data_IF_575439380695
#
_entry.id   IF_575439380695
#
_cell.length_a   1.000
_cell.length_b   1.000
_cell.length_c   1.000
_cell.angle_alpha   90.00
_cell.angle_beta   90.00
_cell.angle_gamma   90.00
#
_symmetry.space_group_name_H-M   'P 1'
#
loop_
_entity.id
_entity.type
_entity.pdbx_description
1 polymer ?
#
# COMPACT_ATOMS: atom_id res chain seq x y z
N UNK A 1 47.87 1.53 -16.45
CA UNK A 1 48.56 0.92 -17.30
C UNK A 1 49.35 1.35 -18.11
N UNK A 2 50.09 0.88 -18.80
CA UNK A 2 50.85 0.70 -20.01
C UNK A 2 50.37 1.58 -20.89
N UNK A 3 51.21 2.73 -21.90
CA UNK A 3 50.79 3.78 -22.69
C UNK A 3 50.04 2.99 -23.95
N UNK A 4 50.26 1.61 -24.23
CA UNK A 4 49.86 1.14 -25.49
C UNK A 4 48.63 0.22 -25.36
N UNK A 5 48.22 -0.07 -24.33
CA UNK A 5 47.27 -1.76 -24.22
C UNK A 5 45.76 -1.12 -25.05
N UNK A 6 45.44 -1.84 -25.49
CA UNK A 6 44.04 -1.57 -26.83
C UNK A 6 43.03 -1.68 -25.90
N UNK A 7 42.39 -0.45 -25.42
CA UNK A 7 40.70 -0.86 -24.98
C UNK A 7 39.73 -0.95 -25.71
N UNK A 8 38.52 -2.11 -25.51
CA UNK A 8 37.68 -1.93 -25.78
C UNK A 8 36.15 -1.56 -25.08
N UNK A 9 35.12 -0.73 -26.07
CA UNK A 9 33.72 -0.66 -25.60
C UNK A 9 33.12 -1.16 -26.22
N UNK A 10 31.98 -1.11 -25.46
CA UNK A 10 30.13 -2.00 -26.59
C UNK A 10 29.77 -0.59 -27.07
N UNK A 11 29.21 -0.78 -27.99
CA UNK A 11 28.04 0.15 -29.18
C UNK A 11 27.07 0.92 -28.13
N UNK A 12 27.18 2.25 -28.69
CA UNK A 12 26.50 3.27 -28.06
C UNK A 12 24.91 3.22 -27.75
N UNK A 13 24.05 1.66 -28.05
CA UNK A 13 23.00 2.05 -27.76
C UNK A 13 22.74 1.06 -26.46
N UNK A 14 23.72 0.48 -25.69
CA UNK A 14 23.72 -0.98 -24.67
C UNK A 14 24.04 0.10 -22.95
N UNK A 15 23.31 -0.27 -22.54
CA UNK A 15 23.45 0.04 -20.90
C UNK A 15 24.46 0.09 -19.98
N UNK A 16 25.75 -0.77 -20.41
CA UNK A 16 27.05 -0.76 -19.69
C UNK A 16 27.85 0.26 -20.35
N UNK A 17 27.55 0.97 -22.18
CA UNK A 17 28.33 1.55 -22.39
C UNK A 17 27.41 3.16 -22.32
N UNK A 18 26.05 3.33 -22.07
CA UNK A 18 25.46 4.53 -21.53
C UNK A 18 26.23 4.87 -20.62
N UNK A 19 25.76 3.92 -18.97
CA UNK A 19 26.22 4.45 -17.78
C UNK A 19 28.22 4.54 -17.75
N UNK A 20 28.72 4.02 -18.80
CA UNK A 20 30.02 4.35 -18.32
C UNK A 20 30.16 5.59 -19.11
N UNK A 21 29.68 6.10 -20.00
CA UNK A 21 29.99 6.88 -21.13
C UNK A 21 29.23 8.38 -20.01
N UNK A 22 28.27 8.16 -19.45
CA UNK A 22 27.68 9.25 -18.48
C UNK A 22 28.30 9.64 -17.29
N UNK A 23 28.82 8.38 -16.83
CA UNK A 23 30.05 8.81 -15.42
C UNK A 23 31.35 9.14 -15.90
N UNK A 24 32.21 8.56 -16.84
CA UNK A 24 33.17 8.89 -17.50
C UNK A 24 33.00 10.57 -18.16
N UNK A 25 31.94 10.95 -18.83
CA UNK A 25 31.90 12.30 -19.21
C UNK A 25 31.61 13.43 -17.98
N UNK A 26 30.88 13.24 -17.15
CA UNK A 26 30.89 13.78 -15.82
C UNK A 26 32.04 14.12 -15.14
N UNK A 27 32.92 12.92 -15.57
CA UNK A 27 33.98 13.06 -14.75
C UNK A 27 35.43 13.76 -15.37
N UNK A 28 34.96 14.28 -17.36
CA UNK A 28 36.34 14.90 -17.84
C UNK A 28 36.72 13.39 -18.67
N UNK A 29 36.85 11.95 -18.65
CA UNK A 29 37.70 11.40 -18.69
C UNK A 29 37.10 10.56 -19.89
N UNK A 30 36.33 10.58 -20.23
CA UNK A 30 35.40 9.96 -21.54
C UNK A 30 35.83 10.02 -22.86
N UNK A 31 36.70 11.44 -23.77
CA UNK A 31 36.61 11.63 -24.17
C UNK A 31 37.88 10.89 -24.92
N UNK A 32 38.83 10.92 -23.90
CA UNK A 32 40.36 10.03 -23.45
C UNK A 32 40.16 8.36 -23.84
N UNK A 33 39.30 8.01 -23.29
CA UNK A 33 38.79 6.95 -23.15
C UNK A 33 38.42 6.31 -24.54
N UNK A 34 37.41 7.28 -25.07
CA UNK A 34 36.89 6.95 -26.55
C UNK A 34 37.85 7.04 -27.96
N UNK A 35 38.86 7.64 -27.54
CA UNK A 35 40.02 7.54 -28.62
C UNK A 35 40.92 6.57 -28.49
N UNK A 36 41.15 5.87 -26.74
CA UNK A 36 41.57 4.57 -26.78
C UNK A 36 41.04 3.36 -27.08
N UNK A 37 39.68 3.49 -27.40
CA UNK A 37 38.83 2.82 -27.50
C UNK A 37 38.85 2.47 -29.28
N UNK A 38 39.68 0.96 -29.47
CA UNK A 38 39.86 0.59 -30.96
C UNK A 38 38.74 -0.14 -31.43
N UNK A 39 38.47 -0.89 -30.81
CA UNK A 39 37.24 -1.94 -31.11
C UNK A 39 35.99 -1.70 -30.23
N UNK A 40 34.59 -1.80 -30.62
CA UNK A 40 33.30 -1.65 -30.06
C UNK A 40 32.84 -3.01 -30.07
N UNK A 41 32.02 -3.74 -29.61
CA UNK A 41 31.33 -5.43 -29.47
C UNK A 41 29.89 -5.03 -29.16
N UNK A 42 28.90 -5.41 -29.98
CA UNK A 42 27.31 -4.99 -29.73
C UNK A 42 26.94 -6.43 -28.72
N UNK A 43 27.72 -7.04 -27.97
CA UNK A 43 27.41 -7.75 -26.50
C UNK A 43 29.07 -7.98 -25.73
N UNK A 44 28.05 -7.68 -24.38
CA UNK A 44 29.41 -8.03 -23.63
C UNK A 44 29.96 -9.39 -23.26
N UNK A 45 29.19 -10.31 -23.55
CA UNK A 45 29.63 -11.92 -23.74
C UNK A 45 30.74 -11.82 -24.95
N UNK A 46 30.62 -10.89 -26.04
CA UNK A 46 31.31 -11.06 -27.54
C UNK A 46 32.84 -10.26 -26.83
N UNK A 47 32.69 -9.01 -26.23
CA UNK A 47 33.68 -8.44 -25.42
C UNK A 47 34.61 -9.19 -24.72
N UNK A 48 34.37 -9.66 -23.91
CA UNK A 48 34.46 -10.68 -22.55
C UNK A 48 35.50 -11.61 -23.37
N UNK A 49 34.57 -12.32 -24.17
CA UNK A 49 35.52 -13.24 -25.01
C UNK A 49 36.81 -12.82 -25.80
N UNK A 50 36.30 -11.59 -26.31
CA UNK A 50 37.12 -10.95 -27.03
C UNK A 50 38.70 -10.55 -26.23
N UNK A 51 37.72 -10.58 -25.04
CA UNK A 51 39.18 -10.08 -23.98
C UNK A 51 40.14 -11.24 -23.49
N UNK A 52 39.55 -12.55 -23.48
CA UNK A 52 40.09 -13.90 -23.01
C UNK A 52 40.58 -14.37 -24.04
N UNK A 53 40.68 -14.34 -25.77
CA UNK A 53 41.22 -14.78 -26.06
C UNK A 53 42.09 -14.20 -27.73
N UNK A 54 41.73 -12.72 -27.60
CA UNK A 54 42.77 -12.33 -28.46
C UNK A 54 43.71 -11.12 -27.95
N UNK A 55 44.89 -11.52 -28.32
CA UNK A 55 45.74 -10.67 -28.16
C UNK A 55 46.16 -9.08 -28.17
N UNK A 56 45.20 -8.73 -28.95
CA UNK A 56 44.40 -7.56 -29.55
C UNK A 56 43.53 -6.68 -28.78
N UNK A 57 42.85 -7.39 -27.81
CA UNK A 57 41.88 -6.72 -26.62
C UNK A 57 42.17 -7.15 -25.14
N UNK A 58 42.97 -6.10 -24.89
CA UNK A 58 43.15 -6.16 -23.46
C UNK A 58 42.76 -6.14 -22.19
N UNK A 59 41.79 -5.15 -22.91
CA UNK A 59 41.11 -4.48 -21.94
C UNK A 59 39.35 -4.04 -21.94
N UNK A 60 38.45 -3.95 -21.28
CA UNK A 60 37.33 -3.66 -21.78
C UNK A 60 36.51 -3.17 -20.67
N UNK A 61 35.17 -2.44 -20.42
CA UNK A 61 34.38 -2.23 -20.07
C UNK A 61 33.05 -3.05 -20.05
N UNK A 62 33.12 -3.94 -19.03
CA UNK A 62 31.87 -5.07 -19.16
C UNK A 62 31.19 -4.84 -17.38
N UNK A 63 30.05 -6.07 -16.87
CA UNK A 63 29.47 -6.63 -16.02
C UNK A 63 30.35 -6.96 -15.42
N UNK A 64 30.93 -6.89 -13.53
CA UNK A 64 31.49 -7.61 -12.93
C UNK A 64 31.32 -9.42 -12.71
N UNK A 65 29.68 -9.02 -13.14
CA UNK A 65 29.13 -10.56 -12.83
C UNK A 65 29.86 -11.63 -14.10
N UNK A 66 29.61 -10.73 -15.52
CA UNK A 66 30.23 -11.04 -16.83
C UNK A 66 31.81 -11.27 -17.20
N UNK A 67 32.40 -10.55 -15.81
CA UNK A 67 33.94 -10.75 -16.02
C UNK A 67 34.35 -11.66 -15.08
N UNK A 68 33.84 -12.38 -13.76
CA UNK A 68 33.82 -13.39 -13.61
C UNK A 68 33.15 -15.03 -14.08
N UNK A 69 32.10 -14.61 -14.58
CA UNK A 69 32.12 -15.85 -15.61
C UNK A 69 32.94 -16.19 -16.51
N UNK A 70 33.55 -15.23 -17.20
CA UNK A 70 34.63 -15.44 -17.69
C UNK A 70 36.03 -15.50 -17.32
N UNK A 71 35.80 -15.70 -16.38
CA UNK A 71 37.79 -15.78 -15.49
C UNK A 71 38.48 -14.99 -15.53
N UNK A 72 37.46 -13.18 -16.28
CA UNK A 72 38.87 -12.14 -16.07
C UNK A 72 38.69 -11.69 -14.49
N UNK A 73 39.97 -10.89 -14.59
CA UNK A 73 40.44 -10.18 -13.79
C UNK A 73 39.86 -8.72 -14.00
N UNK A 74 38.54 -8.21 -12.71
CA UNK A 74 38.20 -7.14 -12.90
C UNK A 74 39.09 -6.41 -12.11
N UNK A 75 39.23 -4.75 -12.71
CA UNK A 75 39.99 -3.43 -12.33
C UNK A 75 38.84 -2.46 -11.53
N UNK A 76 38.90 -2.41 -10.30
CA UNK A 76 37.55 -1.26 -10.16
C UNK A 76 38.65 -0.12 -10.27
N UNK A 77 37.17 0.90 -10.67
CA UNK A 77 37.38 2.40 -11.29
C UNK A 77 37.05 2.94 -9.99
N UNK A 78 37.55 3.59 -9.76
CA UNK A 78 36.97 5.02 -8.58
C UNK A 78 35.89 4.94 -8.81
N UNK A 79 35.61 5.81 -10.64
CA UNK A 79 33.95 6.79 -10.94
C UNK A 79 33.18 5.51 -11.16
N UNK A 80 33.30 4.62 -11.49
CA UNK A 80 32.55 3.68 -11.66
C UNK A 80 32.01 2.53 -10.19
N UNK A 81 32.42 2.88 -9.23
CA UNK A 81 32.14 2.19 -7.92
C UNK A 81 30.41 1.82 -7.48
N UNK A 82 30.07 3.24 -7.88
CA UNK A 82 28.38 3.23 -7.54
C UNK A 82 27.74 3.14 -8.86
N UNK A 83 28.10 2.37 -9.86
CA UNK A 83 27.53 2.20 -11.11
C UNK A 83 26.93 0.73 -11.12
N UNK A 84 25.89 0.67 -10.59
CA UNK A 84 24.99 -0.56 -10.62
C UNK A 84 23.63 -0.42 -11.47
N UNK A 85 23.69 -1.92 -11.75
CA UNK A 85 22.06 -2.29 -12.38
C UNK A 85 21.53 -3.06 -11.96
N UNK A 86 20.23 -2.86 -12.02
CA UNK A 86 19.26 -3.78 -11.35
C UNK A 86 18.33 -4.44 -12.59
N UNK A 87 18.46 -5.83 -12.47
CA UNK A 87 18.16 -6.69 -13.17
C UNK A 87 16.51 -7.32 -12.26
N UNK A 88 15.20 -6.56 -13.51
CA UNK A 88 14.09 -7.22 -12.92
C UNK A 88 13.47 -8.23 -13.94
N UNK A 89 12.50 -8.84 -13.27
CA UNK A 89 11.78 -9.99 -14.04
C UNK A 89 10.02 -9.34 -13.69
N UNK A 90 9.42 -8.77 -15.08
CA UNK A 90 8.12 -8.69 -15.33
C UNK A 90 7.07 -9.46 -16.17
N UNK A 91 5.93 -9.33 -16.01
CA UNK A 91 5.18 -9.99 -16.41
C UNK A 91 4.54 -9.34 -17.95
N UNK A 92 4.25 -9.59 -18.59
CA UNK A 92 3.60 -8.84 -19.69
C UNK A 92 2.20 -8.43 -19.49
N UNK A 93 1.88 -7.29 -20.10
CA UNK A 93 0.01 -7.34 -20.22
C UNK A 93 -0.93 -8.01 -20.76
N UNK A 94 -0.15 -8.53 -21.66
CA UNK A 94 -0.92 -9.64 -22.54
C UNK A 94 -0.51 -11.22 -21.99
N UNK A 95 -0.48 -11.39 -21.33
CA UNK A 95 -0.17 -12.69 -20.65
C UNK A 95 -1.55 -13.23 -20.73
N UNK A 96 -1.75 -14.32 -20.86
CA UNK A 96 -2.78 -15.05 -20.60
C UNK A 96 -3.15 -15.63 -19.34
N UNK A 97 -1.74 -16.04 -18.46
CA UNK A 97 -1.66 -16.86 -17.47
C UNK A 97 -1.04 -15.70 -16.31
N UNK A 98 -1.10 -14.76 -16.18
CA UNK A 98 -1.28 -14.24 -15.22
C UNK A 98 -0.33 -14.24 -13.82
N UNK A 99 -1.26 -15.42 -12.92
CA UNK A 99 -1.11 -15.94 -11.94
C UNK A 99 0.40 -16.82 -12.01
N UNK A 100 0.50 -17.37 -13.17
CA UNK A 100 1.50 -18.40 -13.29
C UNK A 100 2.60 -17.74 -13.48
N UNK A 101 2.75 -16.39 -14.31
CA UNK A 101 4.11 -15.45 -14.45
C UNK A 101 4.45 -14.92 -13.32
N UNK A 102 3.89 -14.14 -12.09
CA UNK A 102 3.72 -13.88 -10.93
C UNK A 102 4.45 -14.81 -10.34
N UNK A 103 3.98 -15.95 -10.10
CA UNK A 103 4.61 -17.39 -9.35
C UNK A 103 5.69 -17.48 -9.74
N UNK A 104 5.76 -17.51 -11.04
CA UNK A 104 7.56 -17.88 -11.30
C UNK A 104 8.43 -16.35 -11.30
N UNK A 105 8.09 -15.26 -11.46
CA UNK A 105 9.01 -13.67 -11.05
C UNK A 105 9.21 -13.69 -9.82
N UNK A 106 8.39 -14.43 -9.05
CA UNK A 106 8.33 -14.16 -7.12
C UNK A 106 9.46 -15.56 -7.16
N UNK A 107 9.37 -16.90 -7.42
CA UNK A 107 10.33 -18.09 -7.23
C UNK A 107 11.57 -17.80 -8.10
N UNK A 108 11.64 -16.43 -9.19
CA UNK A 108 12.84 -16.29 -9.17
C UNK A 108 14.06 -15.06 -8.12
N UNK A 109 13.10 -14.40 -7.87
CA UNK A 109 13.37 -13.44 -6.86
C UNK A 109 13.75 -13.95 -5.41
N UNK A 110 13.13 -15.39 -5.23
CA UNK A 110 12.68 -15.64 -3.81
C UNK A 110 14.45 -15.91 -3.08
N UNK A 111 14.50 -15.51 -1.54
CA UNK A 111 15.94 -16.37 -0.99
C UNK A 111 16.41 -17.45 -1.03
N UNK A 112 15.20 -18.41 -1.19
CA UNK A 112 15.46 -19.74 -1.25
C UNK A 112 15.52 -20.78 -2.04
N UNK A 113 14.68 -20.23 -3.42
CA UNK A 113 14.89 -20.43 -4.76
C UNK A 113 16.04 -19.83 -5.71
N UNK A 114 15.43 -18.92 -6.43
CA UNK A 114 16.21 -18.48 -7.58
C UNK A 114 17.23 -17.53 -7.35
N UNK A 115 17.03 -16.69 -6.25
CA UNK A 115 18.45 -15.62 -5.60
C UNK A 115 19.94 -16.78 -5.20
N UNK A 116 20.08 -18.01 -5.01
CA UNK A 116 21.06 -18.46 -4.68
C UNK A 116 21.45 -19.18 -6.21
N UNK A 117 20.95 -19.06 -6.91
CA UNK A 117 21.25 -18.90 -8.69
C UNK A 117 21.79 -18.21 -9.12
N UNK A 118 20.87 -16.84 -9.14
CA UNK A 118 21.75 -15.58 -9.28
C UNK A 118 23.54 -15.51 -8.67
N UNK A 119 23.27 -15.85 -7.08
CA UNK A 119 24.28 -15.19 -6.65
C UNK A 119 25.60 -16.24 -7.19
N UNK A 120 25.35 -17.68 -7.01
CA UNK A 120 26.45 -18.41 -7.92
C UNK A 120 26.78 -18.07 -9.05
N UNK A 121 26.14 -17.51 -9.70
CA UNK A 121 26.22 -16.73 -11.35
C UNK A 121 27.18 -15.11 -11.21
N UNK A 122 27.25 -15.14 -10.03
CA UNK A 122 28.19 -13.70 -9.60
C UNK A 122 27.11 -12.80 -9.60
N UNK A 123 25.84 -12.25 -9.38
CA UNK A 123 24.97 -11.52 -9.17
C UNK A 123 24.87 -10.93 -8.01
N UNK A 124 24.44 -10.20 -7.26
CA UNK A 124 24.21 -9.64 -6.11
C UNK A 124 22.81 -9.73 -6.38
N UNK A 125 21.99 -10.89 -5.20
CA UNK A 125 20.66 -10.70 -5.17
C UNK A 125 19.63 -9.20 -4.67
N UNK A 126 18.98 -9.62 -5.19
CA UNK A 126 18.00 -8.42 -4.66
C UNK A 126 16.97 -9.27 -3.48
N UNK A 127 16.74 -9.16 -2.04
CA UNK A 127 15.94 -9.73 -2.01
C UNK A 127 14.07 -9.85 -1.85
N UNK A 128 13.93 -10.71 -2.39
CA UNK A 128 12.88 -11.07 -2.64
C UNK A 128 11.60 -11.24 -1.38
N UNK A 129 10.23 -11.46 -1.57
CA UNK A 129 9.36 -12.27 -0.37
C UNK A 129 9.88 -14.13 -0.76
N UNK A 130 9.35 -14.33 0.55
CA UNK A 130 9.74 -15.69 0.81
C UNK A 130 8.68 -16.61 -0.04
N UNK A 131 9.23 -17.73 -0.75
CA UNK A 131 8.34 -18.59 -1.67
C UNK A 131 7.46 -19.35 -0.93
N UNK A 132 6.43 -18.96 -1.18
CA UNK A 132 5.17 -19.88 -1.11
C UNK A 132 3.90 -19.99 -2.38
N UNK A 133 3.30 -20.82 -2.63
CA UNK A 133 2.90 -21.38 -4.12
C UNK A 133 1.71 -20.59 -4.30
N UNK A 134 1.09 -20.61 -3.02
CA UNK A 134 0.05 -19.91 -2.34
C UNK A 134 0.22 -18.90 -1.35
N UNK A 135 0.60 -18.02 -1.09
CA UNK A 135 0.44 -17.29 -0.04
C UNK A 135 -0.86 -16.86 0.67
N UNK A 136 -0.65 -16.95 1.86
CA UNK A 136 -1.18 -16.67 3.04
C UNK A 136 -1.77 -15.40 3.29
N UNK A 137 -2.40 -14.14 3.26
CA UNK A 137 -2.21 -12.65 3.79
C UNK A 137 -2.96 -12.13 4.60
N UNK A 138 -2.39 -11.89 5.69
CA UNK A 138 -3.77 -11.22 6.78
C UNK A 138 -3.92 -10.38 6.56
N UNK A 139 -5.13 -9.34 6.58
CA UNK A 139 -5.30 -7.87 5.91
C UNK A 139 -6.82 -7.30 7.32
N UNK A 140 -5.98 -6.28 8.54
CA UNK A 140 -6.95 -6.06 9.17
C UNK A 140 -7.56 -4.89 8.57
N UNK A 141 -9.00 -4.34 8.41
CA UNK A 141 -9.43 -3.36 7.90
C UNK A 141 -10.24 -3.23 9.10
N UNK A 142 -10.71 -1.53 8.48
CA UNK A 142 -11.60 -0.99 9.42
C UNK A 142 -12.79 -0.96 8.57
N UNK A 143 -14.18 -1.57 9.61
CA UNK A 143 -15.52 -2.30 9.48
C UNK A 143 -16.17 -1.08 8.06
N UNK A 144 -16.35 -0.31 8.34
CA UNK A 144 -16.37 1.10 7.06
C UNK A 144 -15.94 0.86 6.06
N UNK A 145 -14.94 0.23 5.30
CA UNK A 145 -14.27 -0.17 4.20
C UNK A 145 -14.36 -0.96 3.09
N UNK A 146 -14.85 -1.69 4.01
CA UNK A 146 -15.20 -3.61 3.92
C UNK A 146 -15.73 -3.36 1.99
N UNK A 147 -17.06 -2.68 1.44
CA UNK A 147 -17.67 -2.99 0.66
C UNK A 147 -16.46 -2.01 -0.53
N UNK A 148 -15.80 -1.26 -0.22
CA UNK A 148 -15.06 -0.09 -1.08
C UNK A 148 -14.13 -1.01 -1.45
N UNK A 149 -12.86 -1.65 -0.41
CA UNK A 149 -12.10 -2.50 -1.28
C UNK A 149 -11.91 -3.91 -1.36
N UNK A 150 -13.47 -4.84 -1.23
CA UNK A 150 -13.84 -5.90 -1.44
C UNK A 150 -13.25 -5.85 -3.26
N UNK A 151 -13.71 -5.04 -4.01
CA UNK A 151 -13.04 -5.50 -5.72
C UNK A 151 -11.88 -5.53 -5.81
N UNK A 152 -11.03 -4.50 -4.95
CA UNK A 152 -9.78 -4.52 -5.11
C UNK A 152 -8.95 -5.82 -4.64
N UNK A 153 -9.42 -5.99 -3.39
CA UNK A 153 -9.18 -7.66 -2.93
C UNK A 153 -9.36 -8.97 -3.62
N UNK A 154 -10.64 -9.16 -4.14
CA UNK A 154 -11.10 -9.95 -5.07
C UNK A 154 -9.97 -9.88 -6.40
N UNK A 155 -9.46 -9.12 -7.32
CA UNK A 155 -8.76 -8.71 -8.17
C UNK A 155 -7.38 -9.65 -7.91
N UNK A 156 -6.83 -8.86 -7.07
CA UNK A 156 -4.98 -9.19 -6.37
C UNK A 156 -5.31 -10.78 -6.39
N UNK A 157 -6.34 -11.09 -5.50
CA UNK A 157 -6.04 -12.57 -5.06
C UNK A 157 -5.75 -13.49 -6.69
N UNK A 158 -7.04 -13.22 -7.21
CA UNK A 158 -7.15 -13.46 -8.56
C UNK A 158 -5.92 -13.35 -9.75
N UNK A 159 -5.07 -12.27 -9.32
CA UNK A 159 -3.89 -11.94 -10.40
C UNK A 159 -3.32 -12.73 -9.84
N UNK A 160 -2.20 -12.37 -8.57
CA UNK A 160 -1.30 -13.01 -7.22
C UNK A 160 -1.45 -14.05 -7.25
N UNK A 161 -2.82 -15.00 -7.38
CA UNK A 161 -2.64 -16.32 -6.69
C UNK A 161 -2.74 -16.93 -5.24
N UNK A 162 -2.72 -15.74 -4.64
CA UNK A 162 -2.66 -15.54 -3.10
C UNK A 162 -4.06 -15.57 -2.19
N UNK A 163 -4.22 -16.09 -1.16
CA UNK A 163 -5.38 -15.86 -0.30
C UNK A 163 -5.14 -14.71 0.88
N UNK A 164 -6.31 -14.31 0.74
CA UNK A 164 -6.06 -12.88 1.57
C UNK A 164 -7.37 -13.55 2.89
N UNK A 165 -6.90 -13.43 3.80
CA UNK A 165 -7.70 -13.86 5.49
C UNK A 165 -8.06 -12.14 5.94
N UNK A 166 -9.07 -11.44 5.46
CA UNK A 166 -9.74 -10.11 5.64
C UNK A 166 -10.19 -10.07 7.04
N UNK A 167 -10.19 -9.17 7.96
CA UNK A 167 -10.67 -8.70 9.52
C UNK A 167 -11.15 -7.73 9.17
N UNK A 168 -12.48 -7.56 9.39
CA UNK A 168 -13.34 -6.66 9.29
C UNK A 168 -14.08 -5.97 10.86
N UNK A 169 -13.31 -5.37 11.51
CA UNK A 169 -13.81 -4.75 12.95
C UNK A 169 -13.74 -2.96 12.57
N UNK A 170 -13.87 -2.57 14.29
CA UNK A 170 -13.84 -1.34 14.58
C UNK A 170 -11.90 -1.02 14.77
N UNK A 171 -11.72 0.12 14.89
CA UNK A 171 -10.20 0.16 14.51
C UNK A 171 -9.83 0.46 16.09
N UNK A 172 -10.86 0.49 17.09
CA UNK A 172 -10.28 0.29 18.58
C UNK A 172 -9.59 -1.01 18.80
N UNK A 173 -10.87 -2.15 18.42
CA UNK A 173 -10.77 -3.59 18.72
C UNK A 173 -9.55 -3.85 17.60
N UNK A 174 -9.30 -3.90 16.64
CA UNK A 174 -7.91 -4.04 15.35
C UNK A 174 -6.34 -3.29 16.55
N UNK A 175 -6.62 -1.92 17.15
CA UNK A 175 -5.37 -1.76 18.00
C UNK A 175 -5.00 -2.23 18.65
N UNK A 176 -6.20 -2.65 19.90
CA UNK A 176 -5.90 -3.72 20.75
C UNK A 176 -5.52 -4.52 20.92
N UNK A 177 -5.82 -5.38 19.26
CA UNK A 177 -5.59 -6.65 19.09
C UNK A 177 -4.38 -6.52 18.69
N UNK A 178 -3.41 -5.62 17.76
CA UNK A 178 -1.68 -5.87 17.63
C UNK A 178 -1.90 -5.16 18.92
N UNK A 179 -1.72 -4.83 19.84
CA UNK A 179 -0.92 -3.73 20.49
C UNK A 179 -1.07 -5.14 22.04
N UNK A 180 -2.13 -5.90 21.96
CA UNK A 180 -1.66 -7.21 23.13
C UNK A 180 -1.11 -8.02 22.37
N UNK A 181 -0.92 -8.72 21.20
CA UNK A 181 -0.04 -9.64 21.19
C UNK A 181 -0.77 -11.31 20.85
N UNK A 182 -1.86 -11.11 20.97
CA UNK A 182 -3.08 -11.84 20.84
C UNK A 182 -3.60 -13.06 19.88
N UNK A 183 -3.37 -11.82 18.81
CA UNK A 183 -3.29 -12.52 17.74
C UNK A 183 -2.16 -12.56 16.37
N UNK A 184 -2.35 -12.82 15.63
CA UNK A 184 -0.99 -12.41 14.65
C UNK A 184 -1.17 -11.22 13.73
N UNK A 185 0.23 -10.52 13.46
CA UNK A 185 0.16 -9.59 13.43
C UNK A 185 -0.29 -9.46 11.69
N UNK A 186 -0.86 -8.61 10.91
CA UNK A 186 -1.35 -8.35 9.98
C UNK A 186 -0.36 -8.41 9.20
N UNK A 187 -0.66 -8.94 8.01
CA UNK A 187 0.45 -8.12 7.36
C UNK A 187 -0.15 -6.70 6.31
N UNK A 188 -0.91 -6.40 6.28
CA UNK A 188 -1.79 -5.04 5.81
C UNK A 188 -2.50 -4.49 7.42
N UNK A 189 -2.64 -3.02 6.86
CA UNK A 189 -3.91 -2.71 8.54
C UNK A 189 -4.21 -1.74 7.24
N UNK A 190 -5.53 -1.31 6.93
CA UNK A 190 -6.39 -0.35 6.58
C UNK A 190 -7.41 0.34 7.71
N UNK A 191 -7.08 1.63 8.33
CA UNK A 191 -7.99 2.43 8.80
C UNK A 191 -8.85 2.69 9.05
N UNK A 192 -9.82 3.26 9.83
CA UNK A 192 -11.51 3.88 9.63
C UNK A 192 -10.86 5.70 9.99
N UNK A 193 -9.96 5.54 10.59
CA UNK A 193 -9.13 6.65 10.27
C UNK A 193 -7.35 7.31 10.86
N UNK A 194 -6.88 8.33 9.99
CA UNK A 194 -5.61 8.19 10.62
C UNK A 194 -5.01 8.18 12.08
N UNK A 195 -5.89 8.07 12.97
CA UNK A 195 -5.65 8.54 14.43
C UNK A 195 -4.95 7.12 15.37
N UNK A 196 -5.86 6.16 14.51
CA UNK A 196 -5.46 4.41 14.63
C UNK A 196 -4.44 4.22 14.20
N UNK A 197 -3.72 4.67 13.19
CA UNK A 197 -2.43 3.95 12.51
C UNK A 197 -1.22 4.97 13.63
N UNK A 198 -1.44 6.00 13.81
CA UNK A 198 -0.55 6.59 14.83
C UNK A 198 -0.25 5.65 16.29
N UNK A 199 -1.15 4.81 16.36
CA UNK A 199 -1.12 4.07 17.74
C UNK A 199 -0.77 3.25 17.62
N UNK A 200 -0.03 2.39 16.44
CA UNK A 200 0.66 1.03 16.18
C UNK A 200 1.89 1.19 14.82
N UNK A 201 1.75 2.83 14.89
CA UNK A 201 2.84 3.04 13.35
C UNK A 201 4.23 2.45 13.95
N UNK A 202 4.87 1.96 15.09
CA UNK A 202 5.97 1.16 14.57
C UNK A 202 6.29 0.05 14.39
N UNK A 203 5.36 -0.56 14.09
CA UNK A 203 4.94 -2.15 13.54
C UNK A 203 4.70 -1.68 11.85
N UNK A 204 4.43 -0.61 11.28
CA UNK A 204 3.96 -0.90 9.83
C UNK A 204 5.28 0.25 9.20
N UNK A 205 4.83 0.51 7.94
CA UNK A 205 5.74 1.15 7.15
C UNK A 205 5.17 2.41 6.84
N UNK A 206 5.52 3.44 6.78
CA UNK A 206 4.93 5.12 6.01
C UNK A 206 3.54 5.14 5.50
N UNK A 207 2.43 4.85 6.19
CA UNK A 207 1.23 5.26 5.46
C UNK A 207 0.64 5.59 4.68
N UNK A 208 -0.08 5.47 3.54
CA UNK A 208 -0.90 5.93 2.41
C UNK A 208 -2.35 6.58 2.89
N UNK A 209 -2.70 7.81 2.87
CA UNK A 209 -3.62 8.30 2.82
C UNK A 209 -4.56 7.74 1.46
N UNK A 210 -5.92 7.09 1.75
CA UNK A 210 -6.69 6.09 0.61
C UNK A 210 -8.16 7.04 0.30
N UNK A 211 -9.33 7.23 1.65
CA UNK A 211 -10.32 8.25 0.83
C UNK A 211 -10.36 8.95 2.53
N UNK A 212 -11.63 9.57 2.39
CA UNK A 212 -12.39 10.16 3.88
C UNK A 212 -13.70 9.75 3.39
N UNK A 213 -14.26 10.42 4.79
CA UNK A 213 -15.79 10.15 5.12
C UNK A 213 -16.27 11.03 6.27
N UNK A 214 -17.37 11.70 5.77
CA UNK A 214 -17.81 12.11 6.85
C UNK A 214 -19.01 11.76 8.05
N UNK A 215 -18.64 11.88 9.33
CA UNK A 215 -20.09 11.59 10.05
C UNK A 215 -21.35 12.46 9.83
N UNK A 216 -22.14 11.64 9.78
CA UNK A 216 -23.89 12.28 9.49
C UNK A 216 -24.86 12.23 10.59
N UNK A 217 -26.15 12.59 11.11
CA UNK A 217 -26.67 11.96 11.37
C UNK A 217 -27.72 11.05 10.42
N UNK A 218 -27.92 10.04 11.00
CA UNK A 218 -29.49 9.53 10.60
C UNK A 218 -30.74 9.33 11.59
N UNK A 219 -32.19 10.03 10.49
CA UNK A 219 -32.98 10.35 12.03
C UNK A 219 -34.16 9.38 10.79
N UNK A 220 -35.21 9.63 11.60
CA UNK A 220 -36.33 8.60 11.13
C UNK A 220 -37.24 9.46 9.91
N UNK A 221 -37.45 8.95 8.97
CA UNK A 221 -38.39 9.80 8.25
C UNK A 221 -39.16 10.54 8.88
N UNK A 222 -39.37 11.94 7.69
CA UNK A 222 -39.97 12.91 8.40
C UNK A 222 -39.70 13.70 9.68
N UNK A 223 -38.17 13.24 9.80
CA UNK A 223 -37.34 14.28 11.21
C UNK A 223 -38.35 14.65 12.22
N UNK A 224 -39.38 13.33 13.19
CA UNK A 224 -40.77 13.76 13.95
C UNK A 224 -39.76 14.54 15.00
N UNK A 225 -39.02 14.34 15.50
CA UNK A 225 -38.12 15.34 16.34
C UNK A 225 -37.37 16.64 16.55
N UNK A 226 -37.49 17.03 14.67
CA UNK A 226 -36.80 18.50 14.31
C UNK A 226 -35.73 18.48 14.49
N UNK A 227 -34.26 16.99 14.52
CA UNK A 227 -33.28 17.08 14.82
C UNK A 227 -32.81 18.06 13.43
N UNK A 228 -31.83 19.12 13.75
CA UNK A 228 -31.40 19.73 12.35
C UNK A 228 -29.86 19.71 13.19
N UNK A 229 -29.20 19.77 13.71
CA UNK A 229 -27.63 19.78 14.28
C UNK A 229 -27.89 19.15 15.23
N UNK A 230 -26.29 19.17 15.70
CA UNK A 230 -25.57 17.92 17.01
C UNK A 230 -26.37 18.85 18.40
N UNK A 231 -26.23 20.44 18.33
CA UNK A 231 -26.83 20.56 19.66
C UNK A 231 -28.44 20.14 19.85
N UNK A 232 -29.17 19.66 19.25
CA UNK A 232 -30.24 19.25 19.11
C UNK A 232 -30.08 18.20 20.06
N UNK A 233 -29.14 17.22 19.93
CA UNK A 233 -28.84 16.19 20.62
C UNK A 233 -28.84 16.15 22.49
N UNK A 234 -28.83 17.39 22.77
CA UNK A 234 -28.66 17.89 24.26
C UNK A 234 -30.43 18.09 24.62
N UNK A 235 -31.15 18.27 24.26
CA UNK A 235 -32.80 18.07 24.59
C UNK A 235 -33.20 16.65 24.93
N UNK A 236 -33.68 16.85 26.10
CA UNK A 236 -34.14 15.85 26.62
C UNK A 236 -35.69 14.96 25.94
N UNK A 237 -35.36 13.96 25.95
CA UNK A 237 -36.33 12.87 25.47
C UNK A 237 -35.68 12.30 23.79
N UNK A 238 -34.48 12.62 23.42
CA UNK A 238 -33.65 12.16 22.41
C UNK A 238 -33.10 10.77 22.78
N UNK A 239 -33.54 9.62 21.98
CA UNK A 239 -32.64 8.54 21.42
C UNK A 239 -31.27 8.37 20.91
N UNK A 240 -30.42 8.71 21.51
CA UNK A 240 -29.42 8.51 20.50
C UNK A 240 -28.79 7.08 20.55
N UNK A 241 -28.44 6.91 19.30
CA UNK A 241 -27.27 5.55 18.67
C UNK A 241 -26.15 5.79 18.01
N UNK A 242 -25.07 5.35 18.75
CA UNK A 242 -23.60 5.30 18.68
C UNK A 242 -23.08 4.33 18.53
N UNK A 243 -21.76 4.11 18.13
CA UNK A 243 -20.41 3.20 18.65
C UNK A 243 -19.83 3.54 19.88
N UNK A 244 -19.05 2.31 20.08
CA UNK A 244 -18.46 2.47 21.20
C UNK A 244 -17.04 3.18 21.29
N UNK A 245 -17.33 4.12 21.68
CA UNK A 245 -15.82 5.16 22.12
C UNK A 245 -14.69 4.26 22.06
N UNK A 246 -14.21 3.77 23.17
CA UNK A 246 -12.89 3.20 23.40
C UNK A 246 -12.77 1.61 22.17
N UNK A 247 -14.34 1.25 21.46
CA UNK A 247 -13.55 0.31 19.89
C UNK A 247 -13.58 0.33 18.79
N UNK A 248 -14.30 1.53 18.42
CA UNK A 248 -14.41 2.35 17.25
C UNK A 248 -14.59 3.96 17.29
N UNK A 249 -13.90 4.11 16.13
CA UNK A 249 -13.41 5.66 15.34
C UNK A 249 -14.94 6.33 15.54
N UNK A 250 -16.09 6.12 15.03
CA UNK A 250 -17.02 6.79 14.87
C UNK A 250 -17.83 7.24 16.21
N UNK A 251 -16.93 6.24 17.15
CA UNK A 251 -17.68 6.64 19.02
C UNK A 251 -17.36 7.30 19.21
N UNK A 252 -15.27 7.58 19.40
CA UNK A 252 -14.76 8.65 19.44
C UNK A 252 -14.45 9.50 18.81
N UNK A 253 -15.05 9.84 17.41
CA UNK A 253 -15.22 11.16 16.81
C UNK A 253 -16.89 12.06 16.95
N UNK A 254 -17.81 11.04 17.45
CA UNK A 254 -19.22 11.11 18.24
C UNK A 254 -18.73 11.54 19.48
N UNK A 255 -18.25 11.26 20.17
CA UNK A 255 -18.03 11.69 21.79
C UNK A 255 -17.43 13.07 22.03
N UNK A 256 -16.01 12.70 20.96
CA UNK A 256 -15.34 14.51 20.73
C UNK A 256 -16.12 15.51 20.35
N UNK A 257 -16.78 15.44 19.45
CA UNK A 257 -18.27 16.25 18.97
C UNK A 257 -18.87 17.08 19.94
N UNK A 258 -19.30 15.94 21.25
CA UNK A 258 -19.98 15.98 21.85
C UNK A 258 -19.27 16.71 23.20
N UNK A 259 -18.04 16.95 23.56
CA UNK A 259 -17.33 17.54 24.34
C UNK A 259 -17.01 19.18 23.67
N UNK A 260 -16.56 18.42 22.72
CA UNK A 260 -16.37 20.17 21.60
C UNK A 260 -17.58 21.35 21.84
N UNK A 261 -18.85 20.84 21.64
CA UNK A 261 -19.83 21.44 21.82
C UNK A 261 -20.74 21.65 23.33
N UNK A 262 -19.68 21.31 24.39
CA UNK A 262 -20.35 21.37 25.28
C UNK A 262 -21.65 20.55 25.63
N UNK A 263 -21.69 19.66 25.17
CA UNK A 263 -23.21 19.05 25.51
C UNK A 263 -23.19 17.41 25.62
N UNK A 264 -22.17 17.25 26.10
CA UNK A 264 -21.81 15.45 26.79
C UNK A 264 -22.60 15.49 27.89
N UNK A 265 -22.49 16.55 28.77
CA UNK A 265 -23.29 16.55 30.03
C UNK A 265 -24.78 16.27 30.08
N UNK A 266 -25.03 17.90 29.13
CA UNK A 266 -26.73 17.12 29.08
C UNK A 266 -27.34 15.80 28.00
N UNK A 267 -26.42 14.91 27.57
CA UNK A 267 -26.75 13.67 26.98
C UNK A 267 -26.59 12.78 28.17
N UNK A 268 -25.61 12.71 29.02
CA UNK A 268 -25.25 11.94 30.24
C UNK A 268 -26.85 11.80 30.95
N UNK A 269 -27.20 13.24 31.38
CA UNK A 269 -28.18 13.67 32.29
C UNK A 269 -29.33 12.91 32.01
N UNK A 270 -29.76 13.24 30.90
CA UNK A 270 -30.06 13.12 29.59
C UNK A 270 -30.62 11.44 29.73
N UNK A 271 -30.05 10.62 29.78
CA UNK A 271 -29.66 9.10 29.25
C UNK A 271 -29.92 8.84 27.76
N UNK A 272 -29.42 10.14 27.24
CA UNK A 272 -30.11 9.97 25.82
C UNK A 272 -29.46 9.06 24.90
N UNK A 273 -28.12 8.87 25.51
CA UNK A 273 -27.19 7.25 24.35
C UNK A 273 -28.39 6.08 24.70
N UNK A 274 -28.92 5.47 23.48
CA UNK A 274 -30.14 4.39 24.48
C UNK A 274 -29.64 3.06 23.71
N UNK A 275 -28.37 3.37 22.51
CA UNK A 275 -27.88 2.16 21.82
C UNK A 275 -26.51 2.32 21.20
N UNK A 276 -25.70 1.38 21.89
CA UNK A 276 -24.05 1.66 21.43
C UNK A 276 -23.99 0.39 21.12
N UNK A 277 -23.67 0.74 19.97
CA UNK A 277 -23.43 -0.66 18.89
C UNK A 277 -21.93 -0.93 18.44
N UNK A 278 -20.99 -1.93 17.56
CA UNK A 278 -19.98 -2.06 17.69
C UNK A 278 -19.72 -1.31 16.44
N UNK A 279 -20.12 -1.57 15.71
CA UNK A 279 -19.95 -0.98 14.55
C UNK A 279 -21.40 0.15 14.00
N UNK A 280 -21.13 0.82 12.68
CA UNK A 280 -22.36 1.92 12.01
C UNK A 280 -23.05 0.96 11.60
N UNK A 281 -23.14 -0.58 10.89
CA UNK A 281 -23.88 -1.26 9.94
C UNK A 281 -24.43 -1.53 10.54
N UNK A 282 -24.50 -2.62 12.27
CA UNK A 282 -24.99 -2.73 13.03
C UNK A 282 -25.72 -1.91 13.61
N UNK A 283 -25.47 -0.61 13.94
CA UNK A 283 -26.35 0.59 14.38
C UNK A 283 -26.93 0.97 13.20
N UNK A 284 -26.87 1.08 11.71
CA UNK A 284 -28.18 1.56 11.25
C UNK A 284 -29.43 0.10 11.23
N UNK A 285 -28.86 -1.10 11.36
CA UNK A 285 -29.85 -2.08 11.34
C UNK A 285 -30.84 -1.87 12.95
N UNK A 286 -30.24 -1.20 13.48
CA UNK A 286 -31.28 -0.69 15.04
C UNK A 286 -32.01 0.12 14.65
N UNK A 287 -31.65 1.33 14.07
CA UNK A 287 -32.54 2.63 13.28
C UNK A 287 -33.94 1.90 12.69
N UNK A 288 -34.27 0.86 12.44
CA UNK A 288 -35.45 -0.23 11.73
C UNK A 288 -36.28 -1.30 12.84
N UNK A 289 -35.29 -1.37 13.66
CA UNK A 289 -35.85 -1.95 14.97
C UNK A 289 -36.46 -1.65 16.06
N UNK A 290 -35.70 -0.26 16.77
CA UNK A 290 -35.74 -0.32 17.79
C UNK A 290 -36.49 1.35 17.80
N UNK A 291 -38.00 0.80 18.38
CA UNK A 291 -38.86 2.45 18.13
C UNK A 291 -38.34 3.52 18.75
N UNK A 292 -37.67 3.31 19.94
CA UNK A 292 -37.18 4.68 21.06
C UNK A 292 -35.90 5.45 20.40
N UNK A 293 -35.15 4.71 18.87
CA UNK A 293 -33.78 5.66 18.64
C UNK A 293 -34.63 6.68 17.36
N UNK A 294 -34.27 7.62 17.58
CA UNK A 294 -34.61 8.99 16.79
C UNK A 294 -33.29 9.55 16.39
N UNK A 295 -32.34 8.88 16.61
CA UNK A 295 -30.97 9.43 15.61
C UNK A 295 -29.91 8.48 15.86
N UNK A 296 -28.98 8.23 15.12
CA UNK A 296 -27.93 7.52 14.99
C UNK A 296 -26.83 8.19 14.24
N UNK A 297 -25.63 8.27 14.91
CA UNK A 297 -24.66 8.92 14.33
C UNK A 297 -23.83 7.71 13.57
N UNK A 298 -23.49 8.12 12.45
CA UNK A 298 -23.13 7.32 11.22
C UNK A 298 -22.11 7.60 10.16
N UNK A 299 -21.35 7.24 9.52
CA UNK A 299 -20.48 7.61 8.76
C UNK A 299 -21.93 7.44 7.18
N UNK A 300 -21.35 9.04 6.71
CA UNK A 300 -22.02 9.15 5.19
C UNK A 300 -22.05 7.85 4.05
N UNK A 301 -20.34 7.49 4.14
CA UNK A 301 -20.07 6.28 3.39
C UNK A 301 -20.91 4.59 3.57
N UNK A 302 -21.90 4.86 4.74
CA UNK A 302 -22.72 3.70 4.90
C UNK A 302 -24.14 3.60 5.01
N UNK A 303 -24.14 5.29 4.45
CA UNK A 303 -25.48 5.29 3.72
C UNK A 303 -26.07 5.42 2.44
N UNK A 304 -25.18 4.59 1.66
CA UNK A 304 -25.51 4.42 -0.13
C UNK A 304 -26.95 3.50 0.01
N UNK A 305 -27.31 2.80 0.59
CA UNK A 305 -28.11 1.93 0.10
C UNK A 305 -28.93 2.11 1.66
N UNK A 306 -29.92 3.06 1.81
CA UNK A 306 -30.13 3.29 3.17
C UNK A 306 -31.90 2.95 2.29
N UNK A 307 -32.55 2.24 2.76
CA UNK A 307 -34.42 1.95 2.65
C UNK A 307 -35.26 3.92 3.46
N UNK A 308 -36.26 4.03 2.53
CA UNK A 308 -36.56 5.31 2.51
C UNK A 308 -37.12 5.58 3.67
N UNK A 309 -36.89 4.27 4.71
CA UNK A 309 -37.28 4.85 5.84
C UNK A 309 -36.89 6.08 7.20
N UNK A 310 -35.70 6.52 6.31
CA UNK A 310 -34.66 7.40 7.07
C UNK A 310 -33.90 8.69 6.42
N UNK A 311 -33.55 9.50 7.03
CA UNK A 311 -33.45 10.89 6.48
C UNK A 311 -32.39 11.02 6.96
N UNK A 312 -31.44 11.52 6.15
CA UNK A 312 -29.50 12.20 6.73
C UNK A 312 -29.57 13.35 6.63
N UNK A 313 -28.94 14.00 7.92
CA UNK A 313 -28.60 15.41 7.96
C UNK A 313 -26.81 15.26 8.44
N UNK A 314 -26.67 16.09 7.57
CA UNK A 314 -24.98 17.01 7.50
C UNK A 314 -24.84 16.97 8.82
N UNK A 315 -23.52 16.78 9.47
CA UNK A 315 -22.67 16.85 10.42
C UNK A 315 -21.75 18.14 10.08
N UNK A 316 -21.96 19.88 9.99
CA UNK A 316 -20.80 20.28 9.76
C UNK A 316 -19.89 20.77 10.97
N UNK A 317 -19.06 20.23 11.79
CA UNK A 317 -18.05 20.00 12.34
C UNK A 317 -16.88 19.19 12.19
N UNK A 318 -15.88 20.46 12.73
CA UNK A 318 -14.54 19.74 12.14
C UNK A 318 -13.69 18.76 12.51
N UNK A 319 -14.55 17.69 13.41
CA UNK A 319 -13.93 16.72 13.90
C UNK A 319 -14.77 15.89 13.04
N UNK A 320 -15.95 15.70 12.24
CA UNK A 320 -16.98 14.89 11.46
C UNK A 320 -16.41 14.31 9.77
N UNK A 321 -14.76 14.31 9.99
CA UNK A 321 -14.22 13.62 9.12
C UNK A 321 -12.70 12.86 9.77
N UNK A 322 -13.34 11.28 9.13
CA UNK A 322 -12.78 10.62 9.42
C UNK A 322 -11.72 10.25 8.23
N UNK A 323 -10.36 9.84 8.03
CA UNK A 323 -9.77 9.92 7.20
C UNK A 323 -8.75 8.16 7.03
N UNK A 324 -9.36 7.75 6.33
CA UNK A 324 -8.91 6.70 5.85
C UNK A 324 -7.06 6.09 5.10
N UNK A 325 -6.33 5.43 5.75
CA UNK A 325 -4.88 5.29 5.55
C UNK A 325 -4.78 3.82 5.55
N UNK A 326 -3.77 3.43 5.04
CA UNK A 326 -3.17 1.69 4.72
C UNK A 326 -1.83 1.90 4.60
N UNK A 327 -1.33 1.05 5.65
CA UNK A 327 0.43 0.34 5.56
C UNK A 327 0.33 -0.82 5.56
N UNK A 328 1.47 -1.63 5.38
CA UNK A 328 2.01 -2.57 5.18
C UNK A 328 2.76 -2.91 6.59
N UNK A 329 2.93 -4.10 7.49
CA UNK A 329 3.50 -4.38 8.46
C UNK A 329 5.16 -4.51 8.13
N UNK A 330 5.87 -3.94 8.73
CA UNK A 330 7.44 -4.32 8.38
C UNK A 330 7.70 -5.68 8.71
N UNK A 331 7.45 -6.25 9.32
CA UNK A 331 7.92 -7.88 9.44
C UNK A 331 6.82 -8.52 8.82
N UNK A 332 6.15 -8.17 7.73
CA UNK A 332 5.41 -9.21 6.77
C UNK A 332 6.45 -9.91 6.01
N UNK A 333 6.54 -11.42 5.87
CA UNK A 333 7.04 -12.36 4.62
C UNK A 333 7.08 -11.87 3.48
N UNK A 334 5.89 -11.26 3.11
CA UNK A 334 5.67 -10.89 1.61
C UNK A 334 5.73 -9.30 1.29
N UNK A 335 6.59 -8.56 2.24
CA UNK A 335 6.94 -7.10 1.93
C UNK A 335 6.67 -6.66 -0.02
N UNK A 336 7.08 -7.18 -0.90
CA UNK A 336 7.06 -6.72 -2.28
C UNK A 336 5.48 -6.75 -2.65
N UNK A 337 4.98 -8.50 -2.10
CA UNK A 337 3.39 -8.98 -2.74
C UNK A 337 2.80 -7.80 -1.72
N UNK A 338 3.37 -7.50 -0.55
CA UNK A 338 2.06 -5.95 0.06
C UNK A 338 2.22 -4.53 -0.65
N UNK A 339 3.47 -4.22 -0.48
CA UNK A 339 3.51 -3.51 -1.65
C UNK A 339 2.83 -2.88 -2.83
N UNK A 340 2.85 -4.26 -3.87
CA UNK A 340 1.89 -3.92 -4.86
C UNK A 340 0.19 -4.36 -4.59
N UNK A 341 0.02 -5.04 -3.04
CA UNK A 341 -1.24 -4.88 -2.67
C UNK A 341 -2.05 -3.46 -2.41
N UNK A 342 -1.48 -2.86 -1.43
CA UNK A 342 -1.32 -1.50 -0.96
C UNK A 342 -1.49 -0.52 -2.75
N UNK A 343 -0.38 -0.74 -3.22
CA UNK A 343 -0.52 -0.05 -5.12
C UNK A 343 -2.05 -0.94 -5.18
N UNK A 344 -2.41 -1.71 -5.34
CA UNK A 344 -4.07 -1.92 -5.77
C UNK A 344 -4.83 -1.41 -5.13
N UNK A 345 -4.70 -1.49 -4.02
CA UNK A 345 -6.03 -0.56 -3.19
C UNK A 345 -5.90 0.92 -3.48
N UNK A 346 -4.88 1.49 -4.12
CA UNK A 346 -4.55 3.22 -4.29
C UNK A 346 -4.71 3.04 -5.87
N UNK A 347 -5.22 2.14 -6.48
CA UNK A 347 -5.08 2.39 -7.99
C UNK A 347 -6.47 3.07 -8.55
N UNK A 348 -6.29 3.48 -9.36
CA UNK A 348 -7.59 4.57 -10.22
C UNK A 348 -8.99 3.53 -10.18
N UNK A 349 -8.52 2.19 -10.35
CA UNK A 349 -10.16 1.30 -10.46
C UNK A 349 -10.46 1.26 -9.07
N UNK A 350 -9.60 1.29 -7.90
CA UNK A 350 -9.84 1.24 -6.63
C UNK A 350 -10.83 2.55 -6.11
N UNK A 351 -10.23 3.77 -7.05
CA UNK A 351 -11.01 5.16 -6.81
C UNK A 351 -12.18 4.83 -7.27
N UNK A 352 -12.75 4.05 -8.00
CA UNK A 352 -14.19 4.30 -8.65
C UNK A 352 -15.06 3.42 -7.31
N UNK A 353 -14.73 2.33 -6.70
CA UNK A 353 -15.35 1.75 -6.04
C UNK A 353 -15.30 2.51 -4.93
N UNK A 354 -14.19 3.47 -4.39
CA UNK A 354 -15.11 4.24 -2.98
C UNK A 354 -15.30 5.20 -3.24
N UNK A 355 -15.26 5.89 -4.49
CA UNK A 355 -16.73 6.92 -5.15
C UNK A 355 -18.04 6.21 -5.20
N UNK A 356 -18.64 5.30 -5.57
CA UNK A 356 -19.45 4.52 -5.75
C UNK A 356 -19.43 4.41 -4.17
N UNK A 357 -18.99 3.90 -3.35
CA UNK A 357 -19.42 3.51 -1.80
C UNK A 357 -19.26 4.97 -1.05
N UNK A 358 -19.45 6.10 -1.38
CA UNK A 358 -19.96 7.34 -0.11
C UNK A 358 -18.48 8.06 -0.06
N UNK A 359 -17.23 7.56 -0.73
CA UNK A 359 -15.94 8.29 0.43
C UNK A 359 -15.83 9.31 -0.62
N UNK A 360 -15.00 10.33 -0.46
CA UNK A 360 -13.82 11.30 -0.94
C UNK A 360 -12.62 10.49 -1.34
N UNK A 361 -11.96 10.40 -2.53
CA UNK A 361 -10.50 9.99 -2.88
C UNK A 361 -9.77 10.90 -2.11
N UNK A 362 -8.81 10.28 -1.27
CA UNK A 362 -7.50 10.91 -1.07
C UNK A 362 -6.10 10.27 -1.58
N UNK A 363 -6.31 9.10 -2.12
CA UNK A 363 -4.96 8.82 -2.62
C UNK A 363 -4.47 9.32 -3.81
N UNK A 364 -3.78 8.39 -4.35
CA UNK A 364 -2.81 9.55 -5.93
C UNK A 364 -3.56 10.00 -6.87
N UNK A 365 -3.48 11.00 -7.22
CA UNK A 365 -4.01 11.50 -8.59
C UNK A 365 -4.02 10.38 -9.56
N UNK A 366 -5.13 10.26 -9.71
CA UNK A 366 -5.68 8.91 -11.29
C UNK A 366 -5.30 9.59 -12.21
N UNK A 367 -4.80 11.15 -12.82
CA UNK A 367 -4.55 11.10 -13.83
C UNK A 367 -5.24 11.04 -15.22
N UNK A 368 -6.18 11.56 -14.79
CA UNK A 368 -6.91 12.06 -16.22
C UNK A 368 -6.62 12.44 -17.68
#
# INVERSE_FOLDING_TARGET
IPEASPVACGTRKRVPEKKTRDILSASGKWEVTKEKARVTFPRVTELAGAIQTSDNVQAGFIWDSTAKQFGLKSIPLRELKNSTSTISANITTATKNPTWALRFARYLAAPEKGSPLFEKHHFTPIQGDTWVLEPEIVFYCGGVNREAVAVALKRFQEREGCLIKTQFAGCGTIVGSIQSGQFNMPDLFMTCDVSYMAMVQPEFTQPSDVSSTRVCMLVRKGNPKNIQTLNDLARAGIGIGTTDPQMSTLGALSHAMFEDLDIKQSIQENKSIIVTSPTAHELILQMEGHDKLDVALVYEANCQHLESNVEIIDIHHPLAVATQNIATARQSKFPHMMTRLKQEVLSTQSHDSFINHGFQWEGPDTGQ
#
